data_IF_098529583325
#
_entry.id   IF_098529583325
#
_cell.length_a   1.000
_cell.length_b   1.000
_cell.length_c   1.000
_cell.angle_alpha   90.00
_cell.angle_beta   90.00
_cell.angle_gamma   90.00
#
_symmetry.space_group_name_H-M   'P 1'
#
loop_
_entity.id
_entity.type
_entity.pdbx_description
1 polymer ?
#
# COMPACT_ATOMS: atom_id res chain seq x y z
N UNK A 1 22.06 -2.65 -19.67
CA UNK A 1 20.84 -2.03 -20.31
C UNK A 1 21.64 -0.68 -21.09
N UNK A 2 20.82 -0.17 -22.12
CA UNK A 2 21.30 0.79 -22.97
C UNK A 2 21.51 1.96 -22.30
N UNK A 3 21.40 3.21 -22.42
CA UNK A 3 21.44 3.99 -21.47
C UNK A 3 20.07 5.41 -22.31
N UNK A 4 19.51 4.64 -23.38
CA UNK A 4 18.21 4.98 -23.73
C UNK A 4 17.35 4.48 -23.13
N UNK A 5 17.57 3.09 -23.15
CA UNK A 5 16.14 2.21 -22.00
C UNK A 5 16.42 3.04 -20.66
N UNK A 6 17.45 3.49 -20.09
CA UNK A 6 17.52 3.49 -18.77
C UNK A 6 16.68 4.88 -19.07
N UNK A 7 16.72 5.94 -19.91
CA UNK A 7 15.72 7.30 -19.68
C UNK A 7 14.53 7.28 -19.56
N UNK A 8 14.03 6.16 -21.06
CA UNK A 8 12.73 5.68 -20.83
C UNK A 8 12.14 5.35 -19.87
N UNK A 9 12.63 4.34 -19.12
CA UNK A 9 12.18 3.83 -17.79
C UNK A 9 11.96 5.15 -16.65
N UNK A 10 13.19 6.02 -16.43
CA UNK A 10 12.48 6.50 -15.71
C UNK A 10 11.91 8.10 -16.05
N UNK A 11 11.79 8.34 -16.79
CA UNK A 11 10.23 9.68 -17.50
C UNK A 11 9.37 8.75 -17.05
N UNK A 12 9.12 7.08 -17.51
CA UNK A 12 7.86 6.64 -17.05
C UNK A 12 7.35 6.49 -15.81
N UNK A 13 8.92 6.44 -14.77
CA UNK A 13 8.66 6.48 -13.56
C UNK A 13 7.95 7.93 -12.88
N UNK A 14 8.55 9.00 -13.43
CA UNK A 14 8.27 10.54 -13.28
C UNK A 14 6.60 10.55 -13.34
N UNK A 15 6.93 10.09 -15.07
CA UNK A 15 4.89 10.54 -14.92
C UNK A 15 4.06 9.36 -13.83
N UNK A 16 4.46 8.44 -13.63
CA UNK A 16 3.97 7.00 -12.67
C UNK A 16 3.51 8.18 -11.03
N UNK A 17 4.64 8.71 -10.77
CA UNK A 17 4.62 9.58 -9.43
C UNK A 17 4.29 10.42 -9.35
N UNK A 18 4.28 11.37 -10.75
CA UNK A 18 3.25 12.43 -10.93
C UNK A 18 1.70 12.23 -10.39
N UNK A 19 1.42 11.80 -11.37
CA UNK A 19 0.15 11.20 -11.13
C UNK A 19 -0.09 10.06 -9.95
N UNK A 20 0.26 9.88 -9.33
CA UNK A 20 -0.03 9.11 -7.69
C UNK A 20 0.17 10.05 -7.06
N UNK A 21 0.31 11.08 -6.81
CA UNK A 21 0.34 12.55 -6.55
C UNK A 21 -1.09 13.52 -6.76
N UNK A 22 -1.14 13.37 -7.95
CA UNK A 22 -2.72 14.15 -8.39
C UNK A 22 -3.49 13.24 -7.91
N UNK A 23 -3.83 11.91 -8.11
CA UNK A 23 -4.71 10.79 -7.47
C UNK A 23 -5.16 10.97 -6.38
N UNK A 24 -3.80 10.53 -5.52
CA UNK A 24 -4.15 10.38 -4.14
C UNK A 24 -4.33 12.09 -3.54
N UNK A 25 -4.12 12.75 -4.17
CA UNK A 25 -4.73 14.50 -3.74
C UNK A 25 -5.86 14.81 -4.22
N UNK A 26 -6.52 14.71 -5.17
CA UNK A 26 -7.90 14.84 -6.17
C UNK A 26 -8.62 14.10 -6.89
N UNK A 27 -8.07 12.99 -7.13
CA UNK A 27 -8.73 11.58 -7.28
C UNK A 27 -8.68 11.55 -9.07
N UNK A 28 -9.45 10.51 -9.07
CA UNK A 28 -8.36 9.70 -10.85
C UNK A 28 -9.54 10.78 -11.50
N UNK A 29 -10.77 11.16 -11.32
CA UNK A 29 -11.94 11.76 -12.51
C UNK A 29 -11.14 13.26 -12.73
N UNK A 30 -11.03 14.01 -11.34
CA UNK A 30 -10.57 15.33 -11.85
C UNK A 30 -9.45 15.51 -12.34
N UNK A 31 -8.54 14.72 -12.52
CA UNK A 31 -7.06 14.92 -12.97
C UNK A 31 -6.80 15.18 -13.45
N UNK A 32 -6.34 15.38 -14.85
CA UNK A 32 -6.28 15.24 -16.46
C UNK A 32 -4.73 14.86 -16.85
N UNK A 33 -4.82 14.92 -17.75
CA UNK A 33 -3.20 14.53 -18.23
C UNK A 33 -2.72 15.70 -19.15
N UNK A 34 -3.13 17.02 -18.56
CA UNK A 34 -2.57 18.22 -18.63
C UNK A 34 -1.80 18.42 -17.50
N UNK A 35 -2.56 17.88 -16.31
CA UNK A 35 -2.08 18.23 -15.14
C UNK A 35 -0.72 17.34 -14.82
N UNK A 36 -1.60 15.91 -15.25
CA UNK A 36 0.17 14.89 -14.56
C UNK A 36 1.24 15.30 -15.96
N UNK A 37 0.96 15.62 -17.01
CA UNK A 37 2.44 16.05 -17.30
C UNK A 37 2.62 17.39 -17.81
N UNK A 38 2.04 18.46 -16.64
CA UNK A 38 2.76 19.68 -16.23
C UNK A 38 3.32 19.12 -14.76
N UNK A 39 3.04 18.47 -13.71
CA UNK A 39 3.59 17.98 -12.55
C UNK A 39 4.87 17.14 -12.96
N UNK A 40 4.66 16.32 -14.06
CA UNK A 40 5.69 15.02 -14.35
C UNK A 40 7.07 15.96 -15.22
N UNK A 41 6.59 17.64 -15.66
CA UNK A 41 7.59 17.95 -16.67
C UNK A 41 7.50 17.52 -17.83
N UNK A 42 6.46 17.24 -18.41
CA UNK A 42 6.68 15.91 -20.23
C UNK A 42 5.39 16.50 -20.68
N UNK A 43 5.38 16.47 -22.22
CA UNK A 43 4.45 16.79 -22.97
C UNK A 43 3.14 15.77 -23.03
N UNK A 44 1.87 16.04 -23.28
CA UNK A 44 0.99 15.31 -23.38
C UNK A 44 1.25 14.26 -24.20
N UNK A 45 1.55 14.61 -25.40
CA UNK A 45 2.07 13.15 -26.30
C UNK A 45 2.69 12.65 -25.88
N UNK A 46 4.04 12.77 -24.88
CA UNK A 46 4.86 11.89 -23.89
C UNK A 46 4.09 10.93 -23.43
N UNK A 47 3.42 11.40 -22.34
CA UNK A 47 2.20 10.25 -21.54
C UNK A 47 1.77 9.25 -22.64
N UNK A 48 0.79 10.11 -23.64
CA UNK A 48 0.22 9.36 -24.65
C UNK A 48 0.88 7.89 -25.37
N UNK A 49 2.45 8.63 -25.27
CA UNK A 49 3.46 7.66 -26.31
C UNK A 49 3.82 6.47 -25.37
N UNK A 50 3.67 6.91 -23.72
CA UNK A 50 3.56 5.42 -22.98
C UNK A 50 2.88 4.87 -22.36
N UNK A 51 1.39 5.40 -22.18
CA UNK A 51 0.30 4.95 -21.74
C UNK A 51 -1.18 4.34 -22.61
N UNK A 52 -0.83 5.41 -24.19
CA UNK A 52 -2.07 5.26 -25.16
C UNK A 52 -3.04 5.67 -24.66
N UNK A 53 -3.63 5.70 -23.43
CA UNK A 53 -4.48 6.34 -22.61
C UNK A 53 -4.88 6.40 -21.60
N UNK A 54 -5.69 7.44 -20.70
CA UNK A 54 -5.84 8.03 -19.18
C UNK A 54 -5.86 6.59 -18.60
N UNK A 55 -7.38 5.59 -18.90
CA UNK A 55 -7.26 3.97 -18.29
C UNK A 55 -5.95 3.60 -18.42
N UNK A 56 -5.35 3.19 -18.95
CA UNK A 56 -4.45 2.25 -18.99
C UNK A 56 -3.30 3.33 -18.13
N UNK A 57 -2.67 4.23 -18.41
CA UNK A 57 -1.98 5.05 -16.91
C UNK A 57 -2.78 5.11 -15.42
N UNK A 58 -3.84 4.92 -15.56
CA UNK A 58 -4.31 4.57 -14.31
C UNK A 58 -4.51 3.46 -13.30
N UNK A 59 -4.43 2.48 -14.84
CA UNK A 59 -3.92 0.99 -13.90
C UNK A 59 -2.51 0.92 -13.96
N UNK A 60 -1.74 1.33 -14.89
CA UNK A 60 -0.39 1.25 -14.40
C UNK A 60 0.35 1.67 -12.91
N UNK A 61 -0.03 3.12 -12.68
CA UNK A 61 -0.26 3.69 -11.49
C UNK A 61 -0.37 3.24 -10.75
N UNK A 62 -1.88 2.35 -10.77
CA UNK A 62 -2.16 1.14 -9.54
C UNK A 62 -1.22 0.16 -9.29
N UNK A 63 -0.14 -0.30 -10.38
CA UNK A 63 0.49 -1.72 -10.15
C UNK A 63 1.47 -0.99 -9.62
N UNK A 64 1.98 0.15 -9.76
CA UNK A 64 3.27 0.99 -9.81
C UNK A 64 3.03 1.29 -8.19
N UNK A 65 1.72 1.69 -8.09
CA UNK A 65 1.56 2.27 -6.13
C UNK A 65 1.96 0.78 -5.48
N UNK A 66 1.14 -0.28 -5.80
CA UNK A 66 1.34 -1.90 -4.92
C UNK A 66 2.76 -2.44 -5.41
N UNK A 67 3.56 -2.07 -6.09
CA UNK A 67 4.97 -2.70 -5.92
C UNK A 67 5.83 -1.54 -5.45
N UNK A 68 5.34 -0.43 -5.40
CA UNK A 68 6.17 0.52 -4.33
C UNK A 68 5.49 0.02 -2.46
N UNK A 69 4.78 0.02 -2.52
CA UNK A 69 4.28 0.10 -1.18
C UNK A 69 4.88 -1.65 -0.62
N UNK A 70 4.79 -2.30 -1.43
CA UNK A 70 5.19 -4.10 -1.36
C UNK A 70 6.86 -3.65 -1.04
N UNK A 71 7.55 -3.36 -1.84
CA UNK A 71 8.90 -2.69 -1.37
C UNK A 71 9.07 -2.11 -0.33
N UNK A 72 8.17 -0.57 -0.06
CA UNK A 72 8.50 0.02 1.12
C UNK A 72 8.15 -1.13 2.38
N UNK A 73 7.60 -1.76 2.62
CA UNK A 73 6.93 -2.93 3.04
C UNK A 73 8.41 -3.49 3.54
N UNK A 74 8.76 -4.77 2.61
CA UNK A 74 9.96 -5.36 2.51
C UNK A 74 10.95 -4.87 3.41
N UNK A 75 11.51 -3.26 2.66
CA UNK A 75 12.31 -2.76 3.25
C UNK A 75 12.49 -2.49 4.95
N UNK A 76 11.18 -2.28 5.55
CA UNK A 76 10.80 -1.91 6.80
C UNK A 76 10.63 -3.61 7.87
N UNK A 77 10.61 -4.44 7.20
CA UNK A 77 11.03 -5.67 7.80
C UNK A 77 12.35 -6.22 7.87
N UNK A 78 13.06 -5.69 6.47
CA UNK A 78 14.41 -6.11 6.29
C UNK A 78 14.99 -4.78 7.35
N UNK A 79 14.94 -4.25 8.31
CA UNK A 79 15.54 -3.23 8.78
C UNK A 79 16.06 -3.80 9.79
N UNK A 80 16.65 -3.23 10.30
CA UNK A 80 17.39 -3.41 12.03
C UNK A 80 16.77 -3.11 13.15
N UNK A 81 15.64 -2.39 12.57
CA UNK A 81 15.24 -1.59 13.94
C UNK A 81 13.95 -2.61 14.96
N UNK A 82 14.29 -2.43 16.12
CA UNK A 82 13.31 -2.94 16.84
C UNK A 82 12.15 -3.39 16.58
N UNK A 83 11.28 -4.61 16.80
CA UNK A 83 10.07 -4.98 16.68
C UNK A 83 8.96 -3.69 16.97
N UNK A 84 8.66 -3.02 18.18
CA UNK A 84 7.97 -1.77 18.15
C UNK A 84 7.99 -0.19 17.30
N UNK A 85 9.70 -0.31 17.07
CA UNK A 85 9.65 0.63 16.04
C UNK A 85 9.48 0.33 14.53
N UNK A 86 8.94 -0.79 14.45
CA UNK A 86 8.99 -1.29 13.19
C UNK A 86 7.17 -1.39 13.52
N UNK A 87 6.75 -1.56 14.03
CA UNK A 87 5.01 -1.56 14.77
C UNK A 87 4.96 0.11 14.74
N UNK A 88 5.42 1.02 15.09
CA UNK A 88 4.89 2.29 15.02
C UNK A 88 5.30 2.90 14.04
N UNK A 89 6.39 2.11 12.96
CA UNK A 89 6.14 2.79 11.45
C UNK A 89 4.80 1.91 10.87
N UNK A 90 4.52 1.04 10.69
CA UNK A 90 3.48 0.05 10.41
C UNK A 90 1.95 0.95 10.36
N UNK A 91 1.93 1.56 12.06
CA UNK A 91 0.79 2.15 12.21
C UNK A 91 0.91 3.99 11.80
N UNK A 92 2.28 4.36 12.27
CA UNK A 92 2.23 5.64 11.85
C UNK A 92 2.94 6.02 10.38
N UNK A 93 3.72 5.17 9.83
CA UNK A 93 4.37 5.45 8.45
C UNK A 93 2.71 6.23 7.49
N UNK A 94 2.31 7.62 7.74
CA UNK A 94 1.52 8.40 7.40
C UNK A 94 2.09 10.37 7.85
N UNK A 95 3.07 10.56 8.03
CA UNK A 95 2.81 11.74 8.07
C UNK A 95 3.11 12.46 6.34
N UNK A 96 3.15 10.97 5.66
CA UNK A 96 2.63 11.36 3.80
C UNK A 96 1.62 10.78 3.38
N UNK A 97 0.79 10.24 4.30
CA UNK A 97 -0.07 9.16 3.50
C UNK A 97 -1.64 9.49 4.33
N UNK A 98 -1.84 10.37 5.55
CA UNK A 98 -3.07 9.61 6.23
C UNK A 98 -4.20 11.23 6.36
N UNK A 99 -3.61 12.17 5.18
CA UNK A 99 -4.24 13.49 5.02
C UNK A 99 -4.72 13.79 3.63
N UNK A 100 -4.74 12.25 2.55
CA UNK A 100 -5.51 12.24 1.82
C UNK A 100 -4.74 11.14 0.40
N UNK A 101 -5.50 10.27 0.66
CA UNK A 101 -6.18 8.90 -0.46
C UNK A 101 -7.30 9.57 -0.84
N UNK A 102 -7.62 10.50 -1.98
CA UNK A 102 -8.94 10.64 -2.40
C UNK A 102 -9.61 9.62 -2.37
N UNK A 103 -10.79 9.27 -1.73
CA UNK A 103 -11.73 8.62 -1.62
C UNK A 103 -11.87 7.51 -3.12
N UNK A 104 -12.12 8.62 -4.22
CA UNK A 104 -11.85 7.88 -5.43
C UNK A 104 -10.86 7.43 -6.01
N UNK A 105 -9.92 7.58 -5.68
CA UNK A 105 -8.50 6.27 -5.63
C UNK A 105 -8.51 5.02 -5.17
N UNK A 106 -8.96 5.32 -3.88
CA UNK A 106 -9.40 4.25 -2.63
C UNK A 106 -9.99 3.11 -3.65
N UNK A 107 -11.18 3.93 -3.98
CA UNK A 107 -12.03 2.55 -4.21
C UNK A 107 -11.74 2.03 -5.86
N UNK A 108 -10.73 3.17 -6.80
CA UNK A 108 -10.66 2.53 -7.71
C UNK A 108 -9.09 1.60 -7.28
N UNK A 109 -8.66 1.42 -6.77
CA UNK A 109 -7.71 0.61 -5.61
C UNK A 109 -8.18 -0.94 -5.23
N UNK A 110 -9.32 -0.22 -4.07
CA UNK A 110 -9.93 -1.69 -4.15
C UNK A 110 -10.84 -2.21 -5.14
N UNK A 111 -11.27 -1.30 -5.79
CA UNK A 111 -12.09 -2.49 -6.87
C UNK A 111 -11.51 -3.21 -7.93
N UNK A 112 -10.07 -2.58 -8.27
CA UNK A 112 -9.15 -3.63 -8.79
C UNK A 112 -8.65 -4.97 -7.93
N UNK A 113 -8.37 -4.28 -6.93
CA UNK A 113 -7.93 -4.99 -5.51
C UNK A 113 -9.65 -6.60 -5.68
N UNK A 114 -10.38 -6.63 -6.22
CA UNK A 114 -11.63 -7.54 -5.89
C UNK A 114 -11.71 -8.65 -7.05
N UNK A 115 -11.38 -7.99 -8.00
CA UNK A 115 -11.13 -9.35 -9.36
C UNK A 115 -10.14 -10.40 -8.80
N UNK A 116 -11.44 -11.76 -9.26
CA UNK A 116 -10.80 -12.95 -8.93
C UNK A 116 -8.83 -13.13 -9.77
N UNK A 117 -7.91 -13.43 -8.97
CA UNK A 117 -6.71 -13.52 -10.29
C UNK A 117 -6.12 -12.44 -10.56
N UNK A 118 -6.10 -11.53 -9.95
CA UNK A 118 -5.36 -10.25 -10.10
C UNK A 118 -3.80 -10.25 -9.85
N UNK A 119 -3.53 -9.18 -10.08
CA UNK A 119 -1.58 -8.95 -9.81
C UNK A 119 -1.93 -9.25 -8.00
N UNK A 120 -2.71 -8.73 -7.57
CA UNK A 120 -2.81 -8.01 -6.08
C UNK A 120 -2.74 -9.60 -5.29
N UNK A 121 -3.50 -10.22 -5.89
CA UNK A 121 -3.93 -12.08 -4.59
C UNK A 121 -2.35 -12.71 -4.99
N UNK A 122 -1.97 -12.40 -5.89
CA UNK A 122 -0.17 -13.46 -6.29
C UNK A 122 0.74 -11.70 -5.43
N UNK A 123 0.40 -11.11 -5.47
CA UNK A 123 1.59 -9.65 -4.86
C UNK A 123 1.10 -10.28 -3.52
N UNK A 124 -0.16 -10.82 -2.76
CA UNK A 124 0.21 -10.92 -1.41
C UNK A 124 0.34 -12.00 -0.99
N UNK A 125 0.05 -13.38 -1.73
CA UNK A 125 0.60 -14.40 -1.78
C UNK A 125 2.16 -14.70 -1.81
N UNK A 126 2.87 -13.92 -2.93
CA UNK A 126 4.42 -13.97 -3.05
C UNK A 126 5.28 -13.32 -2.39
N UNK A 127 4.13 -12.22 -1.90
CA UNK A 127 5.42 -10.62 -0.97
C UNK A 127 4.79 -10.81 0.37
N UNK A 128 4.06 -10.19 0.92
CA UNK A 128 2.84 -9.80 1.42
C UNK A 128 2.64 -11.24 2.85
N UNK A 129 2.35 -12.17 2.68
CA UNK A 129 2.64 -13.24 3.45
C UNK A 129 4.38 -13.55 4.62
N UNK A 130 5.07 -13.58 2.79
CA UNK A 130 6.06 -13.99 3.41
C UNK A 130 6.73 -12.97 4.49
N UNK A 131 6.52 -12.07 4.48
CA UNK A 131 6.61 -10.76 4.88
C UNK A 131 5.99 -10.50 6.54
N UNK A 132 5.10 -10.46 6.33
CA UNK A 132 4.34 -10.99 8.19
C UNK A 132 4.45 -12.15 8.66
N UNK A 133 4.55 -13.32 7.76
CA UNK A 133 5.54 -14.21 8.77
C UNK A 133 6.80 -13.78 9.62
N UNK A 134 7.79 -13.47 8.89
CA UNK A 134 8.61 -12.92 9.04
C UNK A 134 8.61 -11.63 9.83
N UNK A 135 7.78 -10.18 10.25
CA UNK A 135 7.47 -9.87 10.91
C UNK A 135 7.10 -10.25 12.33
N UNK A 136 6.22 -11.42 12.60
CA UNK A 136 6.23 -12.09 13.30
C UNK A 136 6.89 -12.88 14.06
N UNK A 137 7.99 -13.82 13.24
CA UNK A 137 9.05 -14.21 14.01
C UNK A 137 9.85 -13.61 14.36
N UNK A 138 10.20 -12.42 13.84
CA UNK A 138 11.28 -11.22 14.62
C UNK A 138 10.45 -10.63 15.78
N UNK A 139 8.95 -10.62 16.20
CA UNK A 139 7.77 -10.21 17.30
C UNK A 139 8.35 -11.06 18.52
N UNK A 140 8.18 -12.85 18.13
CA UNK A 140 8.62 -13.86 18.51
C UNK A 140 10.00 -13.62 19.07
N UNK A 141 10.57 -13.71 18.44
CA UNK A 141 12.79 -13.82 18.86
C UNK A 141 13.00 -12.87 19.80
N UNK A 142 12.03 -11.81 19.69
CA UNK A 142 12.52 -10.22 20.40
C UNK A 142 11.20 -10.31 21.90
N UNK A 143 10.53 -11.43 21.94
CA UNK A 143 9.70 -11.52 23.22
C UNK A 143 8.30 -10.08 22.90
N UNK A 144 7.77 -9.85 21.75
CA UNK A 144 6.95 -8.75 21.86
C UNK A 144 5.91 -9.48 21.77
N UNK A 145 5.90 -10.35 21.25
CA UNK A 145 4.07 -11.36 20.84
C UNK A 145 4.34 -12.09 21.85
N UNK A 146 3.02 -11.99 22.45
CA UNK A 146 2.88 -12.47 23.36
C UNK A 146 2.49 -14.74 22.85
N UNK A 147 3.96 -15.01 24.04
CA UNK A 147 3.75 -16.45 23.42
C UNK A 147 2.55 -17.60 23.47
N UNK A 148 1.11 -16.66 23.64
CA UNK A 148 0.12 -17.92 23.77
C UNK A 148 -0.36 -17.65 22.64
N UNK A 149 -0.07 -16.60 21.78
CA UNK A 149 -0.63 -16.73 19.93
C UNK A 149 0.32 -17.48 19.21
N UNK A 150 -0.40 -18.81 18.27
CA UNK A 150 -0.15 -18.57 17.23
C UNK A 150 0.06 -17.92 16.13
N UNK A 151 1.24 -18.57 14.98
CA UNK A 151 1.68 -18.15 14.09
C UNK A 151 0.19 -18.23 12.96
N UNK A 152 -0.23 -19.37 13.07
CA UNK A 152 -1.33 -19.44 12.55
C UNK A 152 -3.05 -18.62 12.59
N UNK A 153 -3.05 -18.25 13.87
CA UNK A 153 -3.93 -16.97 14.60
C UNK A 153 -3.85 -16.11 14.04
N UNK A 154 -2.12 -15.24 13.61
CA UNK A 154 -1.86 -14.04 13.50
C UNK A 154 -2.24 -14.11 11.97
N UNK A 155 -1.85 -15.06 11.32
CA UNK A 155 -1.89 -15.15 9.98
C UNK A 155 -3.56 -14.91 9.46
N UNK A 156 -4.46 -16.11 10.26
CA UNK A 156 -5.88 -16.38 9.97
C UNK A 156 -6.19 -14.20 10.12
N UNK A 157 -6.02 -14.01 11.36
CA UNK A 157 -6.77 -12.54 11.51
C UNK A 157 -6.23 -11.81 10.17
N UNK A 158 -4.44 -11.79 9.63
CA UNK A 158 -4.43 -11.27 8.20
C UNK A 158 -5.37 -11.11 7.57
N UNK A 159 -5.71 -12.67 7.23
CA UNK A 159 -6.60 -13.23 5.95
C UNK A 159 -7.89 -12.82 6.29
N UNK A 160 -8.33 -12.48 7.05
CA UNK A 160 -9.94 -12.53 7.63
C UNK A 160 -10.10 -11.14 7.25
N UNK A 161 -9.25 -9.86 7.91
CA UNK A 161 -8.98 -8.36 7.15
C UNK A 161 -8.56 -8.53 6.01
N UNK A 162 -7.45 -8.72 5.28
CA UNK A 162 -8.00 -8.59 3.85
C UNK A 162 -8.92 -8.77 2.83
N UNK A 163 -9.94 -9.88 3.46
CA UNK A 163 -11.04 -10.61 2.53
C UNK A 163 -12.50 -9.77 2.58
N UNK A 164 -11.79 -9.16 4.41
CA UNK A 164 -13.20 -8.21 4.44
C UNK A 164 -12.93 -6.72 3.72
N UNK A 165 -11.65 -6.16 4.06
CA UNK A 165 -11.73 -5.18 3.00
C UNK A 165 -11.85 -5.15 1.78
N UNK A 166 -11.45 -6.31 0.63
CA UNK A 166 -11.99 -6.38 -0.31
C UNK A 166 -13.84 -6.39 -0.23
N UNK A 167 -14.33 -5.93 0.58
CA UNK A 167 -15.97 -6.25 0.51
C UNK A 167 -16.47 -4.57 -0.12
N UNK A 168 -17.03 -4.55 -1.37
CA UNK A 168 -17.24 -2.98 -2.05
C UNK A 168 -17.95 -1.98 -1.40
N UNK A 169 -19.06 -2.58 -0.29
CA UNK A 169 -19.39 -1.84 0.84
C UNK A 169 -18.70 -1.54 2.25
N UNK A 170 -17.48 -1.79 2.18
CA UNK A 170 -16.67 -1.61 3.10
C UNK A 170 -15.41 -0.44 3.08
N UNK A 171 -14.87 -0.09 1.79
CA UNK A 171 -14.00 0.39 1.01
C UNK A 171 -13.95 2.43 1.33
N UNK A 172 -15.36 2.88 1.54
CA UNK A 172 -15.06 4.24 2.20
C UNK A 172 -15.49 3.69 3.45
N UNK A 173 -16.31 3.12 4.42
CA UNK A 173 -16.17 2.90 5.52
C UNK A 173 -14.95 2.69 6.69
N UNK A 174 -13.92 1.86 5.96
CA UNK A 174 -12.66 1.70 5.90
C UNK A 174 -11.29 2.06 6.19
N UNK A 175 -11.27 3.37 5.14
CA UNK A 175 -10.33 4.03 5.12
C UNK A 175 -10.29 5.29 6.10
N UNK A 176 -11.27 5.69 6.76
CA UNK A 176 -10.89 6.47 7.90
C UNK A 176 -10.96 5.72 9.41
N UNK A 177 -10.88 4.41 8.89
CA UNK A 177 -10.51 3.53 10.27
C UNK A 177 -9.67 2.89 10.55
N UNK A 178 -8.79 3.04 9.21
CA UNK A 178 -7.14 1.91 8.95
C UNK A 178 -6.52 2.11 9.96
N UNK A 179 -6.13 3.55 10.87
CA UNK A 179 -5.20 3.56 11.92
C UNK A 179 -5.60 2.23 12.98
N UNK A 180 -6.77 3.01 13.31
CA UNK A 180 -7.59 2.10 14.67
C UNK A 180 -7.65 0.89 14.98
N UNK A 181 -8.00 0.46 13.70
CA UNK A 181 -7.95 -1.23 12.93
C UNK A 181 -6.40 -1.50 13.20
N UNK A 182 -5.46 -1.60 12.94
CA UNK A 182 -4.18 -1.43 12.91
C UNK A 182 -3.59 -1.48 14.21
N UNK A 183 -3.46 -0.27 15.00
CA UNK A 183 -3.85 -0.60 16.52
C UNK A 183 -4.45 -1.78 17.36
N UNK A 184 -5.76 -2.00 16.60
CA UNK A 184 -6.33 -3.28 17.03
C UNK A 184 -5.72 -4.32 17.02
N UNK A 185 -4.96 -4.20 16.02
CA UNK A 185 -4.49 -5.80 15.53
C UNK A 185 -3.18 -5.96 16.44
N UNK A 186 -2.24 -5.04 16.85
CA UNK A 186 -0.58 -5.00 17.04
C UNK A 186 -1.39 -4.99 19.10
N UNK A 187 -2.31 -4.23 19.26
CA UNK A 187 -2.73 -3.70 20.87
C UNK A 187 -3.28 -4.48 21.85
N UNK A 188 -4.76 -5.14 21.00
CA UNK A 188 -5.90 -5.05 21.22
C UNK A 188 -6.71 -3.97 21.58
N UNK A 189 -7.82 -4.24 22.12
CA UNK A 189 -8.64 -3.17 22.86
C UNK A 189 -8.39 -2.94 24.22
N UNK A 190 -7.85 -3.70 24.87
CA UNK A 190 -7.77 -3.54 26.53
C UNK A 190 -6.65 -2.51 26.75
N UNK A 191 -5.98 -2.20 25.41
CA UNK A 191 -4.43 -1.50 25.74
C UNK A 191 -3.39 -2.02 26.69
N UNK A 192 -2.74 -1.01 27.14
CA UNK A 192 -1.39 -2.00 28.04
C UNK A 192 -2.58 -1.65 29.45
N UNK A 193 -2.23 -2.48 29.94
CA UNK A 193 -2.75 -2.85 31.33
C UNK A 193 -1.58 -1.84 32.09
N UNK A 194 -2.34 -1.15 32.97
CA UNK A 194 -1.24 -0.54 33.54
C UNK A 194 -1.16 -1.56 34.98
N UNK A 195 -0.12 -1.73 35.09
CA UNK A 195 0.63 -3.13 36.08
C UNK A 195 0.01 -1.86 37.39
N UNK A 196 -1.03 -3.25 37.80
CA UNK A 196 -1.34 -2.82 39.71
C UNK A 196 -0.39 -4.10 40.15
#
# INVERSE_FOLDING_TARGET
MDGFQRRKEQKQRHILEAAIKLFMDSGIHKVSISEIAKEAHVSQVTIYNYFESKHKLIHEVFLYYVDKASSEFEQLISSNDAFPDKVKKIIFNKKENANGIHEEFYQYMMKEYSVEGNYIDKIYEDKAIPLFKELFRQGHEQGYINPDLSFESMLFYVQMMKEYFQREEVYSKALPLTEDITNIFFYGIIGKKEDR
#
